data_IF_166339541275
#
_entry.id   IF_166339541275
#
_cell.length_a   1.000
_cell.length_b   1.000
_cell.length_c   1.000
_cell.angle_alpha   90.00
_cell.angle_beta   90.00
_cell.angle_gamma   90.00
#
_symmetry.space_group_name_H-M   'P 1'
#
loop_
_entity.id
_entity.type
_entity.pdbx_description
1 polymer ?
#
# COMPACT_ATOMS: atom_id res chain seq x y z
N UNK A 1 -11.98 5.67 15.96
CA UNK A 1 -12.18 4.16 15.72
C UNK A 1 -11.68 3.48 14.13
N UNK A 2 -10.57 2.83 14.05
CA UNK A 2 -10.07 2.48 12.86
C UNK A 2 -10.77 1.58 11.95
N UNK A 3 -11.06 1.77 10.85
CA UNK A 3 -12.61 1.15 10.25
C UNK A 3 -11.48 0.24 9.37
N UNK A 4 -12.60 -0.86 9.38
CA UNK A 4 -11.44 -2.55 8.42
C UNK A 4 -10.82 -1.97 7.08
N UNK A 5 -11.63 -0.91 6.56
CA UNK A 5 -11.03 -0.76 5.39
C UNK A 5 -9.70 0.14 5.30
N UNK A 6 -9.76 0.99 6.29
CA UNK A 6 -8.61 2.09 6.69
C UNK A 6 -7.28 0.97 7.66
N UNK A 7 -7.37 -0.47 7.93
CA UNK A 7 -6.92 -1.30 8.24
C UNK A 7 -6.12 -1.82 7.35
N UNK A 8 -6.92 -2.39 6.28
CA UNK A 8 -6.48 -3.34 5.22
C UNK A 8 -5.38 -2.28 4.47
N UNK A 9 -5.65 -1.19 4.17
CA UNK A 9 -5.15 -0.30 3.59
C UNK A 9 -3.58 -0.10 4.07
N UNK A 10 -3.46 0.21 5.21
CA UNK A 10 -2.21 0.64 5.84
C UNK A 10 -1.31 -1.09 5.84
N UNK A 11 -1.72 -2.13 6.17
CA UNK A 11 -1.51 -3.41 5.81
C UNK A 11 -0.73 -3.35 4.35
N UNK A 12 -1.87 -3.15 3.38
CA UNK A 12 -1.19 -2.94 1.68
C UNK A 12 -0.32 -2.43 1.79
N UNK A 13 -0.03 -0.94 2.47
CA UNK A 13 1.22 0.14 2.22
C UNK A 13 2.14 -0.45 2.80
N UNK A 14 2.34 -0.96 4.05
CA UNK A 14 3.42 -1.06 5.29
C UNK A 14 4.45 -2.41 4.46
N UNK A 15 3.80 -2.92 3.14
CA UNK A 15 4.68 -3.86 2.05
C UNK A 15 4.82 -3.30 0.91
N UNK A 16 4.03 -2.26 0.48
CA UNK A 16 4.67 -1.78 -1.11
C UNK A 16 5.93 -1.26 -1.02
N UNK A 17 6.21 -1.75 -2.41
CA UNK A 17 7.62 -0.91 -2.92
C UNK A 17 7.71 0.41 -2.51
N UNK A 18 8.94 1.06 -2.07
CA UNK A 18 9.07 2.75 -2.04
C UNK A 18 8.68 3.58 -2.77
N UNK A 19 8.67 4.78 -2.83
CA UNK A 19 8.14 5.89 -4.24
C UNK A 19 9.36 5.62 -4.87
N UNK A 20 10.68 5.56 -4.52
CA UNK A 20 11.99 5.24 -5.58
C UNK A 20 11.58 4.38 -6.10
N UNK A 21 11.22 3.11 -6.71
CA UNK A 21 10.88 2.18 -7.12
C UNK A 21 9.74 2.09 -8.03
N UNK A 22 9.14 2.86 -8.80
CA UNK A 22 7.60 3.75 -9.01
C UNK A 22 6.79 2.01 -10.18
N UNK A 23 7.98 1.64 -11.10
CA UNK A 23 7.48 0.71 -11.53
C UNK A 23 7.44 -0.88 -10.86
N UNK A 24 7.74 -0.96 -9.48
CA UNK A 24 7.61 -2.72 -9.10
C UNK A 24 6.74 -2.31 -7.96
N UNK A 25 6.71 -0.95 -7.62
CA UNK A 25 5.07 0.08 -6.82
C UNK A 25 3.77 -0.56 -7.17
N UNK A 26 3.64 0.31 -8.43
CA UNK A 26 2.73 -0.03 -9.49
C UNK A 26 2.28 -1.10 -9.52
N UNK A 27 3.59 -2.40 -10.13
CA UNK A 27 2.82 -3.63 -9.68
C UNK A 27 2.41 -4.55 -9.10
N UNK A 28 2.94 -4.19 -7.52
CA UNK A 28 2.73 -4.29 -6.75
C UNK A 28 1.19 -4.30 -6.42
N UNK A 29 0.86 -2.63 -6.82
CA UNK A 29 -0.84 -2.53 -5.95
C UNK A 29 -1.56 -3.01 -6.86
N UNK A 30 -1.41 -3.44 -8.29
CA UNK A 30 -1.88 -4.32 -9.25
C UNK A 30 -2.52 -5.62 -8.89
N UNK A 31 -1.57 -6.34 -8.20
CA UNK A 31 -1.48 -7.81 -8.13
C UNK A 31 -2.29 -8.20 -6.64
N UNK A 32 -2.13 -7.27 -5.47
CA UNK A 32 -1.94 -7.39 -4.08
C UNK A 32 -3.06 -6.75 -3.48
N UNK A 33 -4.31 -7.40 -3.71
CA UNK A 33 -5.95 -6.54 -2.59
C UNK A 33 -5.46 -6.37 -1.41
N UNK A 34 -6.55 -5.64 -1.29
CA UNK A 34 -6.69 -5.28 0.09
C UNK A 34 -7.47 -6.53 1.09
N UNK A 35 -7.76 -7.43 0.54
CA UNK A 35 -8.52 -8.49 1.54
C UNK A 35 -7.09 -9.42 1.16
N UNK A 36 -7.03 -9.56 2.95
CA UNK A 36 -5.67 -10.55 2.99
C UNK A 36 -5.67 -12.17 2.85
N UNK A 37 -6.87 -12.41 3.16
CA UNK A 37 -7.98 -13.65 2.39
C UNK A 37 -9.50 -13.72 2.31
N UNK A 38 -9.53 -13.82 0.83
CA UNK A 38 -10.62 -13.25 0.17
C UNK A 38 -12.03 -13.97 0.05
N UNK A 39 -12.42 -14.59 1.11
CA UNK A 39 -14.02 -15.47 1.43
C UNK A 39 -14.75 -15.42 0.29
N UNK A 40 -14.83 -14.06 -0.99
CA UNK A 40 -16.06 -14.12 -1.91
C UNK A 40 -15.12 -13.65 -3.06
N UNK A 41 -15.47 -13.63 -4.20
CA UNK A 41 -14.87 -13.46 -5.84
C UNK A 41 -14.14 -12.12 -5.61
N UNK A 42 -14.73 -11.19 -5.06
CA UNK A 42 -14.32 -9.47 -5.56
C UNK A 42 -12.86 -9.27 -4.65
N UNK A 43 -12.16 -8.79 -5.10
CA UNK A 43 -11.16 -7.39 -4.86
C UNK A 43 -10.71 -6.22 -4.75
N UNK A 44 -10.75 -5.42 -3.70
CA UNK A 44 -10.55 -4.43 -3.46
C UNK A 44 -9.14 -3.84 -4.01
N UNK A 45 -8.62 -3.15 -4.86
CA UNK A 45 -7.10 -2.25 -5.13
C UNK A 45 -7.38 -1.09 -4.93
N UNK A 46 -5.72 -0.53 -4.43
CA UNK A 46 -5.66 0.59 -4.88
C UNK A 46 -5.29 1.16 -6.08
N UNK A 47 -5.59 2.11 -6.82
CA UNK A 47 -5.71 2.15 -8.19
C UNK A 47 -5.05 3.48 -8.41
N UNK A 48 -5.16 4.38 -7.84
CA UNK A 48 -4.51 5.41 -7.75
C UNK A 48 -3.82 6.12 -6.31
N UNK A 49 -2.92 6.92 -6.51
CA UNK A 49 -2.61 7.41 -5.23
C UNK A 49 -1.38 8.48 -5.30
N UNK A 50 -0.96 9.37 -4.22
CA UNK A 50 -0.43 10.64 -4.51
C UNK A 50 0.49 10.60 -3.17
N UNK A 51 1.78 10.89 -3.82
CA UNK A 51 2.85 10.27 -2.80
C UNK A 51 3.67 11.52 -2.05
N UNK A 52 3.66 12.30 -1.13
CA UNK A 52 4.68 13.52 -0.80
C UNK A 52 5.64 13.21 0.29
N UNK A 53 6.89 13.07 -0.05
CA UNK A 53 8.07 13.05 0.88
C UNK A 53 8.82 14.59 1.63
N UNK A 54 9.18 14.29 2.99
CA UNK A 54 9.29 15.29 3.33
C UNK A 54 10.83 15.17 3.70
N UNK A 55 11.67 16.23 3.83
CA UNK A 55 13.20 16.29 4.05
C UNK A 55 13.65 15.33 4.94
N UNK A 56 13.41 15.38 5.43
CA UNK A 56 12.88 14.08 6.97
C UNK A 56 12.80 12.65 6.47
N UNK A 57 12.59 12.41 5.34
CA UNK A 57 12.88 10.92 4.58
C UNK A 57 11.08 10.76 5.05
N UNK A 58 10.00 11.48 5.82
CA UNK A 58 8.78 11.04 6.24
C UNK A 58 7.87 10.75 4.75
N UNK A 59 7.54 9.57 4.55
CA UNK A 59 6.47 9.21 3.32
C UNK A 59 4.78 9.72 3.39
N UNK A 60 4.11 10.42 3.35
CA UNK A 60 3.23 11.07 3.13
C UNK A 60 1.85 9.84 2.25
N UNK A 61 1.23 9.42 1.72
CA UNK A 61 0.72 8.41 0.58
C UNK A 61 -1.18 8.63 1.05
N UNK A 62 -1.40 9.19 0.17
CA UNK A 62 -3.05 9.94 0.02
C UNK A 62 -3.71 8.57 -1.19
N UNK A 63 -4.25 8.09 -1.09
CA UNK A 63 -5.37 7.45 -2.04
C UNK A 63 -5.80 8.17 -2.71
N UNK A 64 -5.79 8.50 -3.91
CA UNK A 64 -6.44 9.11 -5.12
C UNK A 64 -8.39 7.79 -5.43
N UNK A 65 -8.18 6.76 -5.97
CA UNK A 65 -8.91 5.62 -6.49
C UNK A 65 -8.76 4.51 -5.73
N UNK A 66 -9.63 4.04 -6.32
CA UNK A 66 -9.84 2.36 -5.96
C UNK A 66 -9.93 1.56 -7.34
N UNK A 67 -9.84 0.56 -7.02
CA UNK A 67 -10.60 -0.65 -8.17
C UNK A 67 -11.45 -1.97 -6.97
N UNK A 68 -12.89 -1.81 -7.68
CA UNK A 68 -13.29 -3.94 -7.08
C UNK A 68 -13.48 -4.37 -8.05
N UNK A 69 -12.71 -5.52 -8.80
CA UNK A 69 -12.27 -6.40 -9.34
C UNK A 69 -13.39 -7.27 -8.94
N UNK A 70 -14.72 -7.93 -9.62
CA UNK A 70 -15.12 -9.06 -9.54
C UNK A 70 -13.99 -10.23 -10.54
N UNK A 71 -13.16 -11.02 -9.60
CA UNK A 71 -12.27 -11.91 -10.23
C UNK A 71 -12.54 -13.11 -10.92
N UNK A 72 -12.24 -13.08 -11.94
CA UNK A 72 -12.26 -14.65 -12.93
C UNK A 72 -14.16 -14.68 -13.45
N UNK A 73 -15.02 -13.76 -13.27
CA UNK A 73 -16.43 -13.68 -13.18
C UNK A 73 -16.61 -12.79 -14.37
N UNK A 74 -17.94 -12.40 -14.41
CA UNK A 74 -18.67 -12.13 -15.28
C UNK A 74 -19.27 -10.69 -15.39
N UNK A 75 -19.43 -9.65 -16.02
CA UNK A 75 -19.28 -8.30 -15.62
C UNK A 75 -20.59 -8.37 -15.13
N UNK A 76 -20.51 -7.16 -14.17
CA UNK A 76 -22.02 -6.74 -13.42
C UNK A 76 -22.34 -5.45 -13.59
N UNK A 77 -23.23 -5.81 -12.39
CA UNK A 77 -24.12 -4.26 -12.23
C UNK A 77 -23.48 -3.58 -10.99
N UNK A 78 -23.78 -1.99 -11.30
CA UNK A 78 -22.69 -0.86 -9.93
C UNK A 78 -23.48 -1.48 -8.61
N UNK A 79 -25.01 -1.87 -9.08
CA UNK A 79 -25.17 -2.03 -6.67
C UNK A 79 -24.36 -3.25 -7.01
N UNK A 80 -24.30 -4.42 -7.74
CA UNK A 80 -23.54 -5.67 -6.77
C UNK A 80 -22.07 -5.05 -6.12
N UNK A 81 -21.48 -4.43 -7.46
CA UNK A 81 -20.09 -3.50 -6.49
C UNK A 81 -20.52 -2.82 -5.58
N UNK A 82 -21.74 -1.99 -4.89
CA UNK A 82 -21.63 -1.19 -3.86
C UNK A 82 -22.58 -2.03 -2.86
N UNK A 83 -23.09 -3.34 -3.17
CA UNK A 83 -23.23 -3.65 -2.05
C UNK A 83 -22.21 -5.01 -1.58
N UNK A 84 -21.50 -5.37 -2.51
CA UNK A 84 -20.15 -5.68 -1.48
C UNK A 84 -19.05 -4.66 -1.24
N UNK A 85 -19.11 -3.83 -1.44
CA UNK A 85 -18.39 -2.47 -0.76
C UNK A 85 -19.44 -2.32 0.39
N UNK A 86 -19.98 -1.68 0.36
CA UNK A 86 -21.10 -1.74 2.12
C UNK A 86 -20.88 -2.87 2.53
N UNK A 87 -20.86 -4.08 2.10
CA UNK A 87 -20.78 -5.33 3.64
C UNK A 87 -19.67 -5.64 3.94
N UNK A 88 -18.73 -5.73 2.95
CA UNK A 88 -16.70 -5.85 3.08
C UNK A 88 -16.39 -4.66 3.87
N UNK A 89 -16.37 -3.25 3.67
CA UNK A 89 -16.25 -1.88 3.83
C UNK A 89 -16.51 -0.91 4.47
N UNK A 90 -17.80 -1.19 4.36
CA UNK A 90 -18.74 -0.33 5.60
C UNK A 90 -18.82 0.86 4.13
N UNK A 91 -18.57 0.89 3.32
CA UNK A 91 -18.30 2.23 2.01
C UNK A 91 -19.03 2.43 0.97
N UNK A 92 -20.19 3.83 1.13
CA UNK A 92 -20.84 4.48 -0.05
C UNK A 92 -20.40 4.83 -0.78
N UNK A 93 -19.57 4.63 -2.04
CA UNK A 93 -19.00 5.77 -2.47
C UNK A 93 -19.85 5.94 -3.87
N UNK A 94 -20.22 7.64 -3.67
CA UNK A 94 -21.02 8.53 -4.68
C UNK A 94 -20.72 7.93 -6.51
N UNK A 95 -19.21 8.00 -6.21
CA UNK A 95 -18.67 8.02 -7.61
C UNK A 95 -18.43 6.59 -8.16
N UNK A 96 -18.91 5.51 -7.70
CA UNK A 96 -18.52 4.18 -8.17
C UNK A 96 -19.41 4.31 -9.81
N UNK A 97 -18.40 3.88 -10.36
CA UNK A 97 -18.30 4.04 -12.01
C UNK A 97 -17.59 2.31 -12.47
N UNK A 98 -18.37 1.64 -13.27
CA UNK A 98 -18.28 0.02 -13.81
C UNK A 98 -17.58 0.52 -14.96
N UNK A 99 -16.66 -0.08 -15.01
CA UNK A 99 -15.41 0.42 -16.26
C UNK A 99 -16.01 -1.03 -17.52
N UNK A 100 -16.33 -0.57 -18.46
CA UNK A 100 -16.72 -1.80 -19.28
C UNK A 100 -15.75 -1.89 -20.55
N UNK A 101 -14.67 -1.41 -20.63
CA UNK A 101 -13.46 -1.20 -21.76
C UNK A 101 -12.43 -1.55 -20.56
N UNK A 102 -12.10 -3.33 -21.47
CA UNK A 102 -11.30 -3.78 -20.99
C UNK A 102 -11.37 -4.76 -19.43
N UNK A 103 -10.61 -5.57 -19.62
CA UNK A 103 -10.40 -6.58 -17.81
C UNK A 103 -9.03 -5.84 -17.19
N UNK A 104 -9.48 -6.32 -15.59
CA UNK A 104 -8.62 -5.91 -14.75
C UNK A 104 -7.24 -6.58 -15.22
N UNK A 105 -6.05 -6.01 -14.63
CA UNK A 105 -4.74 -6.25 -14.73
C UNK A 105 -4.54 -7.97 -14.98
N UNK A 106 -3.62 -8.33 -15.80
CA UNK A 106 -3.76 -9.90 -16.45
C UNK A 106 -4.45 -10.53 -16.42
N UNK A 107 -5.71 -9.79 -17.13
CA UNK A 107 -7.42 -10.46 -17.45
C UNK A 107 -8.14 -10.79 -16.17
N UNK A 108 -8.31 -10.06 -14.77
CA UNK A 108 -8.57 -10.39 -13.40
C UNK A 108 -9.71 -10.51 -13.25
N UNK A 109 -10.15 -9.59 -14.58
CA UNK A 109 -12.05 -9.78 -15.00
C UNK A 109 -12.58 -8.36 -14.37
N UNK A 110 -13.87 -8.44 -14.61
CA UNK A 110 -14.34 -6.61 -14.90
C UNK A 110 -14.57 -6.42 -13.46
N UNK A 111 -14.54 -4.80 -13.21
CA UNK A 111 -14.73 -3.83 -12.43
C UNK A 111 -15.04 -2.64 -12.33
N UNK A 112 -14.81 -1.73 -11.70
CA UNK A 112 -15.55 -0.64 -11.14
C UNK A 112 -14.78 -0.02 -10.31
N UNK A 113 -14.36 1.19 -10.97
CA UNK A 113 -13.51 2.16 -9.95
C UNK A 113 -14.61 3.37 -8.95
N UNK A 114 -14.12 3.57 -8.32
CA UNK A 114 -14.44 4.56 -6.93
C UNK A 114 -13.16 5.19 -5.88
N UNK A 115 -13.76 6.17 -5.43
CA UNK A 115 -12.49 6.76 -4.59
C UNK A 115 -13.03 6.90 -3.20
N UNK A 116 -12.01 7.14 -2.60
CA UNK A 116 -12.28 6.90 -1.05
C UNK A 116 -11.38 7.55 -0.21
N UNK A 117 -11.00 8.28 0.92
CA UNK A 117 -10.26 9.00 1.57
C UNK A 117 -9.43 8.21 2.51
N UNK A 118 -7.84 7.82 1.86
CA UNK A 118 -7.41 7.36 2.69
C UNK A 118 -6.15 7.51 2.68
N UNK A 119 -5.24 7.91 4.02
CA UNK A 119 -3.95 8.60 4.23
C UNK A 119 -3.16 7.37 4.78
N UNK A 120 -1.92 7.09 4.58
CA UNK A 120 -0.35 6.44 5.49
C UNK A 120 0.65 7.13 5.58
N UNK A 121 0.65 7.32 6.67
CA UNK A 121 2.05 7.82 6.79
C UNK A 121 3.22 6.68 7.44
N UNK A 122 4.48 7.19 7.52
CA UNK A 122 5.41 6.56 7.28
C UNK A 122 6.77 6.96 8.04
N UNK A 123 7.33 7.35 9.36
CA UNK A 123 8.62 8.17 9.21
C UNK A 123 9.63 7.16 9.01
N UNK A 124 10.83 7.80 8.54
CA UNK A 124 11.96 6.77 8.32
C UNK A 124 12.44 6.99 9.85
N UNK A 125 12.81 5.98 10.68
CA UNK A 125 13.91 6.34 11.64
C UNK A 125 15.18 7.02 11.50
N UNK A 126 15.10 8.13 11.73
CA UNK A 126 16.31 9.08 11.63
C UNK A 126 17.66 8.76 12.42
N UNK A 127 17.73 7.17 12.53
CA UNK A 127 18.93 7.01 13.31
C UNK A 127 19.75 6.21 12.28
N UNK A 128 20.75 6.68 11.42
CA UNK A 128 21.98 5.91 11.02
C UNK A 128 23.20 5.88 11.44
N UNK A 129 22.95 5.58 12.35
CA UNK A 129 24.61 5.21 13.57
C UNK A 129 25.28 4.56 12.73
N UNK A 130 26.18 5.30 11.96
CA UNK A 130 27.39 4.61 11.15
C UNK A 130 28.56 4.95 12.52
N UNK A 131 28.21 3.82 13.26
CA UNK A 131 29.86 3.43 14.35
C UNK A 131 30.76 3.00 13.49
N UNK A 132 31.76 4.00 12.91
CA UNK A 132 32.77 3.77 12.70
C UNK A 132 33.44 3.45 13.84
N UNK A 133 33.55 2.25 14.46
CA UNK A 133 34.30 1.71 15.10
C UNK A 133 35.96 1.49 15.17
N UNK A 134 36.77 3.00 15.58
CA UNK A 134 38.94 2.87 15.31
C UNK A 134 38.60 2.09 16.30
N UNK A 135 39.33 0.82 15.77
CA UNK A 135 40.24 0.47 16.78
C UNK A 135 41.48 1.31 17.81
N UNK A 136 41.48 2.02 18.25
CA UNK A 136 42.75 2.61 18.78
C UNK A 136 43.26 1.89 20.07
N UNK A 137 43.64 0.86 19.83
CA UNK A 137 44.80 0.19 19.97
C UNK A 137 45.54 0.52 21.28
N UNK A 138 45.72 0.48 22.64
CA UNK A 138 45.74 1.31 23.84
C UNK A 138 47.36 0.68 24.13
N UNK A 139 48.05 1.92 24.63
CA UNK A 139 49.22 1.78 24.89
C UNK A 139 50.29 0.61 25.49
N UNK A 140 51.40 -0.03 24.79
CA UNK A 140 52.58 -0.48 25.61
C UNK A 140 52.96 0.56 26.33
N UNK A 141 52.80 0.00 27.82
CA UNK A 141 53.82 0.41 28.79
C UNK A 141 55.05 -0.60 29.68
N UNK A 142 55.72 -0.67 28.67
CA UNK A 142 56.84 -1.34 29.39
C UNK A 142 58.03 -0.58 30.61
N UNK A 143 57.87 -1.50 31.37
CA UNK A 143 58.67 -1.08 33.06
C UNK A 143 60.35 -0.66 32.81
N UNK A 144 61.16 -0.31 33.48
CA UNK A 144 62.72 -0.42 33.31
C UNK A 144 63.26 -1.58 34.11
N UNK A 145 64.16 -2.05 33.55
CA UNK A 145 64.89 -3.00 34.33
C UNK A 145 66.39 -2.33 33.96
N UNK A 146 67.16 -2.37 34.84
CA UNK A 146 68.63 -2.27 35.41
C UNK A 146 69.42 -1.13 34.59
#
# INVERSE_FOLDING_TARGET
MTTPFLQAFERLLSRAPGPLFPRARQLYLRKYSLEADPATPFRTFLLEEEIQESAGGAVRIRAISFAVVHWQGPQLERQVYGAYLARQWQLHPDDLTVITAGSWFRDGGPWARFSEPAVYERATPTTLVSSTGDPGGPGASGAPSR
#
